data_IF_227501800533
#
_entry.id   IF_227501800533
#
_cell.length_a   1.000
_cell.length_b   1.000
_cell.length_c   1.000
_cell.angle_alpha   90.00
_cell.angle_beta   90.00
_cell.angle_gamma   90.00
#
_symmetry.space_group_name_H-M   'P 1'
#
loop_
_entity.id
_entity.type
_entity.pdbx_description
1 polymer ?
#
# COMPACT_ATOMS: atom_id res chain seq x y z
N UNK A 1 -36.30 -8.67 -20.06
CA UNK A 1 -35.72 -8.06 -21.14
C UNK A 1 -34.44 -8.58 -20.14
N UNK A 2 -33.05 -8.84 -20.46
CA UNK A 2 -31.92 -9.55 -20.00
C UNK A 2 -31.13 -8.73 -20.45
N UNK A 3 -30.29 -7.80 -19.53
CA UNK A 3 -28.73 -7.60 -19.59
C UNK A 3 -28.27 -7.70 -18.06
N UNK A 4 -27.16 -8.79 -17.77
CA UNK A 4 -26.39 -8.33 -16.27
C UNK A 4 -25.27 -7.59 -16.89
N UNK A 5 -25.39 -6.43 -15.79
CA UNK A 5 -23.92 -5.45 -16.22
C UNK A 5 -22.79 -6.28 -15.16
N UNK A 6 -22.24 -7.25 -15.75
CA UNK A 6 -21.14 -7.55 -14.58
C UNK A 6 -19.79 -6.34 -14.12
N UNK A 7 -19.84 -6.60 -12.69
CA UNK A 7 -18.73 -6.63 -12.22
C UNK A 7 -17.80 -6.04 -12.66
N UNK A 8 -17.01 -4.97 -13.20
CA UNK A 8 -15.94 -4.64 -13.65
C UNK A 8 -14.98 -4.54 -12.25
N UNK A 9 -14.89 -6.52 -12.22
CA UNK A 9 -13.67 -6.76 -11.72
C UNK A 9 -12.29 -5.67 -11.55
N UNK A 10 -12.47 -4.97 -11.04
CA UNK A 10 -10.65 -3.86 -10.19
C UNK A 10 -10.27 -5.27 -9.74
N UNK A 11 -9.54 -6.28 -10.37
CA UNK A 11 -8.96 -7.21 -10.03
C UNK A 11 -7.76 -6.84 -9.08
N UNK A 12 -8.21 -6.12 -8.08
CA UNK A 12 -6.97 -6.29 -6.51
C UNK A 12 -6.44 -7.53 -5.93
N UNK A 13 -5.25 -7.92 -6.55
CA UNK A 13 -4.45 -8.89 -5.92
C UNK A 13 -3.82 -8.31 -4.69
N UNK A 14 -3.73 -9.46 -3.60
CA UNK A 14 -2.84 -9.19 -2.24
C UNK A 14 -1.46 -9.83 -2.18
N UNK A 15 -0.23 -9.44 -2.27
CA UNK A 15 0.72 -9.92 -2.56
C UNK A 15 1.36 -9.94 -1.13
N UNK A 16 2.78 -10.50 -1.31
CA UNK A 16 3.45 -10.65 -0.11
C UNK A 16 4.07 -9.74 -0.13
N UNK A 17 4.24 -8.73 1.20
CA UNK A 17 5.07 -7.54 1.29
C UNK A 17 6.06 -7.91 1.75
N UNK A 18 6.40 -9.13 2.16
CA UNK A 18 7.54 -9.85 2.89
C UNK A 18 8.92 -10.41 1.71
N UNK A 19 8.09 -10.43 0.65
CA UNK A 19 8.91 -10.98 -0.75
C UNK A 19 10.06 -9.76 -1.29
N UNK A 20 9.69 -8.81 -0.43
CA UNK A 20 10.81 -7.43 -1.06
C UNK A 20 11.89 -7.51 -0.52
N UNK A 21 12.92 -7.07 -0.93
CA UNK A 21 14.02 -6.95 0.14
C UNK A 21 14.73 -6.65 1.22
N UNK A 22 14.89 -6.93 2.49
CA UNK A 22 14.77 -6.26 3.69
C UNK A 22 14.84 -4.82 3.56
N UNK A 23 16.01 -4.38 2.65
CA UNK A 23 16.42 -2.87 2.84
C UNK A 23 14.86 -2.10 2.22
N UNK A 24 14.32 -2.89 1.41
CA UNK A 24 12.94 -1.78 1.04
C UNK A 24 12.15 -2.00 1.62
N UNK A 25 11.45 -3.30 2.25
CA UNK A 25 11.31 -3.68 3.60
C UNK A 25 11.13 -2.50 5.01
N UNK A 26 12.34 -2.30 5.34
CA UNK A 26 12.41 -1.33 6.26
C UNK A 26 12.33 0.24 5.60
N UNK A 27 12.55 0.79 4.61
CA UNK A 27 12.11 2.01 3.73
C UNK A 27 10.26 2.12 4.04
N UNK A 28 9.75 1.06 3.57
CA UNK A 28 8.25 1.06 4.02
C UNK A 28 7.92 1.41 5.04
N UNK A 29 8.35 0.56 6.04
CA UNK A 29 8.06 0.51 7.73
C UNK A 29 8.64 1.48 8.59
N UNK A 30 9.66 2.67 8.11
CA UNK A 30 10.02 3.30 8.47
C UNK A 30 9.45 4.76 7.56
N UNK A 31 9.71 4.36 6.45
CA UNK A 31 9.52 6.27 5.76
C UNK A 31 8.11 6.16 5.36
N UNK A 32 7.33 5.72 6.94
CA UNK A 32 5.31 6.17 6.26
C UNK A 32 5.34 7.78 6.43
N UNK A 33 4.30 8.42 5.38
CA UNK A 33 4.15 9.59 5.98
C UNK A 33 2.87 9.49 6.53
N UNK A 34 2.53 10.01 7.54
CA UNK A 34 0.74 10.17 8.14
C UNK A 34 0.16 11.17 8.10
N UNK A 35 -1.01 11.45 7.41
CA UNK A 35 -1.75 12.56 7.39
C UNK A 35 -2.63 12.89 8.78
N UNK A 36 -2.42 12.17 9.52
CA UNK A 36 -3.31 12.48 10.96
C UNK A 36 -1.69 13.37 11.78
N UNK A 37 -0.74 12.68 11.70
CA UNK A 37 0.40 13.69 12.09
C UNK A 37 0.85 14.63 11.49
N UNK A 38 0.69 14.80 10.26
CA UNK A 38 1.22 15.38 9.58
C UNK A 38 3.36 15.31 9.08
N UNK A 39 3.47 14.49 9.36
CA UNK A 39 4.84 13.91 9.57
C UNK A 39 5.47 12.50 8.85
N UNK A 40 6.46 12.66 8.69
CA UNK A 40 7.66 11.98 7.68
C UNK A 40 8.13 11.05 8.64
N UNK A 41 8.83 9.56 8.07
CA UNK A 41 9.79 8.66 9.12
C UNK A 41 8.71 8.05 10.12
N UNK A 42 7.78 8.15 10.47
CA UNK A 42 6.80 7.60 11.70
C UNK A 42 6.63 6.26 11.35
N UNK A 43 7.01 5.87 10.72
CA UNK A 43 6.87 3.94 9.61
C UNK A 43 5.15 3.81 10.28
N UNK A 44 5.27 2.02 9.81
CA UNK A 44 4.10 1.44 10.04
C UNK A 44 4.00 0.33 10.30
N UNK A 45 2.99 -0.14 10.93
CA UNK A 45 2.76 -1.72 11.12
C UNK A 45 1.41 -2.50 10.50
N UNK A 46 1.57 -3.26 10.48
CA UNK A 46 0.86 -4.66 9.31
C UNK A 46 0.71 -4.02 7.81
N UNK A 47 2.17 -3.98 7.62
CA UNK A 47 2.04 -3.60 6.15
C UNK A 47 1.02 -5.04 5.51
N UNK A 48 0.46 -4.41 4.23
CA UNK A 48 -0.70 -5.25 3.28
C UNK A 48 -0.30 -4.46 1.80
N UNK A 49 0.72 -5.54 1.14
CA UNK A 49 0.83 -4.92 -0.12
C UNK A 49 -0.74 -5.53 -1.12
N UNK A 50 -0.84 -4.79 -2.11
CA UNK A 50 -1.94 -5.02 -3.00
C UNK A 50 -1.45 -3.76 -4.59
N UNK A 51 -1.61 -4.56 -5.87
CA UNK A 51 -1.72 -4.61 -7.22
C UNK A 51 -2.66 -4.39 -7.37
N UNK A 52 -2.98 -3.69 -8.19
CA UNK A 52 -3.99 -4.28 -9.31
C UNK A 52 -3.35 -3.72 -11.12
N UNK A 53 -4.36 -3.76 -11.67
CA UNK A 53 -3.93 -3.11 -13.61
C UNK A 53 -3.74 -1.94 -13.80
N UNK A 54 -4.17 -0.93 -12.28
CA UNK A 54 -3.16 0.54 -12.68
C UNK A 54 -2.34 0.93 -11.91
N UNK A 55 -2.22 0.09 -10.45
CA UNK A 55 -1.26 0.58 -9.57
C UNK A 55 -1.00 -0.60 -8.32
N UNK A 56 0.49 -0.57 -8.25
CA UNK A 56 0.87 -0.77 -6.65
C UNK A 56 1.02 0.08 -5.46
N UNK A 57 0.01 -0.27 -4.55
CA UNK A 57 0.25 0.20 -3.09
C UNK A 57 0.40 -0.44 -1.62
N UNK A 58 0.85 -0.07 -0.84
CA UNK A 58 0.43 -0.23 0.82
C UNK A 58 -0.07 -0.06 1.28
N UNK A 59 -0.98 -0.81 2.36
CA UNK A 59 -1.73 0.04 3.18
C UNK A 59 -1.05 -1.04 4.52
N UNK A 60 -1.06 -0.02 5.77
CA UNK A 60 -0.62 -0.28 7.13
C UNK A 60 -1.56 0.67 7.77
N UNK A 61 -1.09 0.48 9.39
CA UNK A 61 -1.26 1.19 10.15
C UNK A 61 -0.14 2.13 11.01
N UNK A 62 -0.18 3.78 11.03
CA UNK A 62 0.80 4.67 11.80
C UNK A 62 1.28 4.06 12.80
N UNK A 63 2.48 3.57 13.29
CA UNK A 63 2.88 2.97 14.66
C UNK A 63 2.48 4.63 15.63
N UNK A 64 3.12 5.26 15.53
CA UNK A 64 2.56 6.94 16.30
C UNK A 64 1.23 6.96 16.52
N UNK A 65 0.29 7.03 15.45
CA UNK A 65 -1.07 7.27 16.02
C UNK A 65 -2.20 6.09 15.72
N UNK A 66 -1.56 5.11 15.07
CA UNK A 66 -2.98 3.85 14.60
C UNK A 66 -3.77 4.21 13.22
N UNK A 67 -3.73 5.55 12.84
CA UNK A 67 -4.35 6.02 11.63
C UNK A 67 -3.71 4.99 10.63
N UNK A 68 -4.93 4.53 9.81
CA UNK A 68 -4.29 4.10 8.10
C UNK A 68 -3.68 5.01 7.52
N UNK A 69 -2.55 4.43 7.08
CA UNK A 69 -1.58 5.03 5.83
C UNK A 69 -1.80 3.99 5.25
N UNK A 70 -1.84 4.65 3.85
CA UNK A 70 -1.52 4.33 2.21
C UNK A 70 -0.06 4.80 1.81
N UNK A 71 0.72 3.91 1.12
CA UNK A 71 1.87 4.37 0.60
C UNK A 71 1.62 3.44 -1.08
N UNK A 72 1.64 4.44 -2.09
CA UNK A 72 1.91 4.52 -3.48
C UNK A 72 3.09 3.79 -4.05
N UNK A 73 3.54 2.68 -4.76
CA UNK A 73 4.80 2.50 -5.12
C UNK A 73 4.84 2.71 -6.61
N UNK A 74 5.56 4.00 -6.95
CA UNK A 74 5.75 4.23 -8.15
C UNK A 74 7.32 3.39 -8.74
N UNK A 75 7.25 2.76 -9.45
CA UNK A 75 8.67 2.57 -10.24
C UNK A 75 9.03 3.74 -12.03
N UNK A 76 10.08 4.56 -11.47
CA UNK A 76 10.39 5.46 -12.58
C UNK A 76 10.67 4.64 -13.53
N UNK A 77 10.12 3.94 -14.78
CA UNK A 77 11.06 3.49 -15.45
C UNK A 77 11.91 4.43 -16.22
N UNK A 78 12.98 4.25 -15.73
CA UNK A 78 14.44 4.85 -17.19
C UNK A 78 14.31 4.82 -18.11
#
# INVERSE_FOLDING_TARGET
>A
MSVEKGNLESKVVERDFYARSEEEQQDFLSQTWCNQCMEVDLGMKNPKEFESSERLWIEGECVNCGAQVVTEIVYEDE
#
